data_IF_032657149206
#
_entry.id   IF_032657149206
#
_cell.length_a   1.000
_cell.length_b   1.000
_cell.length_c   1.000
_cell.angle_alpha   90.00
_cell.angle_beta   90.00
_cell.angle_gamma   90.00
#
_symmetry.space_group_name_H-M   'P 1'
#
loop_
_entity.id
_entity.type
_entity.pdbx_description
1 polymer ?
#
# COMPACT_ATOMS: atom_id res chain seq x y z
N UNK A 1 15.75 14.03 -8.62
CA UNK A 1 16.15 14.79 -7.47
C UNK A 1 17.29 14.93 -7.25
N UNK A 2 18.01 16.30 -6.91
CA UNK A 2 19.59 16.83 -7.16
C UNK A 2 20.25 16.68 -5.52
N UNK A 3 19.00 16.74 -4.76
CA UNK A 3 19.73 16.52 -3.28
C UNK A 3 19.04 14.71 -3.13
N UNK A 4 20.23 14.50 -2.30
CA UNK A 4 20.51 13.21 -2.02
C UNK A 4 20.76 12.83 -0.87
N UNK A 5 21.01 13.93 0.00
CA UNK A 5 21.14 13.94 1.52
C UNK A 5 19.57 13.07 2.64
N UNK A 6 18.76 13.51 1.99
CA UNK A 6 17.43 12.60 1.93
C UNK A 6 16.82 11.00 1.43
N UNK A 7 16.29 10.52 1.83
CA UNK A 7 15.83 9.24 0.77
C UNK A 7 15.41 9.77 0.31
N UNK A 8 14.95 9.06 -0.84
CA UNK A 8 13.94 9.26 -1.89
C UNK A 8 12.54 9.06 -1.46
N UNK A 9 11.70 9.30 -2.53
CA UNK A 9 10.44 8.39 -1.99
C UNK A 9 10.53 7.32 -2.00
N UNK A 10 10.56 6.96 -3.46
CA UNK A 10 10.80 5.60 -3.31
C UNK A 10 11.61 4.69 -2.54
N UNK A 11 12.55 5.19 -1.75
CA UNK A 11 13.21 4.28 -0.27
C UNK A 11 11.93 4.53 0.33
N UNK A 12 11.77 5.62 0.92
CA UNK A 12 10.37 5.77 1.84
C UNK A 12 9.41 4.31 2.11
N UNK A 13 8.57 4.46 0.94
CA UNK A 13 7.88 3.30 1.06
C UNK A 13 8.15 2.12 0.91
N UNK A 14 9.50 1.79 0.01
CA UNK A 14 9.85 0.58 0.37
C UNK A 14 10.09 0.17 2.06
N UNK A 15 11.01 1.08 2.63
CA UNK A 15 10.95 0.80 4.27
C UNK A 15 9.21 0.15 5.16
N UNK A 16 8.36 0.90 4.53
CA UNK A 16 6.71 0.22 5.11
C UNK A 16 6.61 -0.81 5.10
N UNK A 17 6.56 -1.58 5.88
CA UNK A 17 6.35 -2.75 5.63
C UNK A 17 4.56 -3.07 4.86
N UNK A 18 4.43 -4.29 4.42
CA UNK A 18 3.01 -4.76 3.92
C UNK A 18 2.23 -4.96 4.67
N UNK A 19 0.99 -4.61 4.70
CA UNK A 19 0.18 -4.36 5.77
C UNK A 19 -1.00 -6.20 5.29
N UNK A 20 -1.14 -6.82 6.35
CA UNK A 20 -2.23 -8.00 6.65
C UNK A 20 -3.36 -7.95 6.55
N UNK A 21 -3.85 -8.12 5.75
CA UNK A 21 -5.62 -8.12 5.76
C UNK A 21 -6.21 -9.47 6.01
N UNK A 22 -7.45 -9.61 6.50
CA UNK A 22 -7.76 -11.02 6.27
C UNK A 22 -8.79 -11.35 5.61
N UNK A 23 -9.00 -9.85 4.80
CA UNK A 23 -10.38 -10.02 3.52
C UNK A 23 -9.23 -10.10 2.13
N UNK A 24 -10.20 -11.05 1.32
CA UNK A 24 -9.41 -10.98 -0.33
C UNK A 24 -9.70 -9.55 -1.32
N UNK A 25 -10.21 -8.54 -0.62
CA UNK A 25 -10.23 -7.24 -1.43
C UNK A 25 -9.84 -6.31 -0.07
N UNK A 26 -9.29 -5.00 -0.61
CA UNK A 26 -8.97 -4.25 0.25
C UNK A 26 -9.43 -2.62 -0.26
N UNK A 27 -10.09 -1.87 0.65
CA UNK A 27 -10.28 -0.47 -0.16
C UNK A 27 -9.38 0.57 0.24
N UNK A 28 -8.05 0.63 -0.41
CA UNK A 28 -7.11 2.39 0.19
C UNK A 28 -7.88 3.09 -0.32
N UNK A 29 -7.88 4.42 0.76
CA UNK A 29 -8.51 5.48 0.63
C UNK A 29 -7.01 6.65 0.71
N UNK A 30 -5.82 5.91 1.03
CA UNK A 30 -4.59 7.04 1.48
C UNK A 30 -4.58 7.58 2.60
N UNK A 31 -5.59 7.81 3.82
CA UNK A 31 -5.71 8.56 4.32
C UNK A 31 -7.20 7.95 5.18
N UNK A 32 -6.88 8.24 6.70
CA UNK A 32 -7.60 7.68 7.26
C UNK A 32 -9.50 8.88 7.20
N UNK A 33 -8.52 9.82 6.53
CA UNK A 33 -10.15 10.94 6.23
C UNK A 33 -10.08 10.70 4.60
N UNK A 34 -11.06 9.81 3.98
CA UNK A 34 -11.07 9.85 2.66
C UNK A 34 -11.02 11.49 1.57
N UNK A 35 -11.14 12.31 1.86
CA UNK A 35 -10.82 13.73 1.66
C UNK A 35 -9.76 14.43 1.81
N UNK A 36 -8.82 13.37 2.10
CA UNK A 36 -7.04 13.82 2.05
C UNK A 36 -6.35 12.90 1.76
N UNK A 37 -6.35 11.90 1.21
CA UNK A 37 -6.55 10.89 0.61
C UNK A 37 -6.39 10.71 -0.90
N UNK A 38 -6.31 9.57 -1.80
CA UNK A 38 -6.87 9.09 -2.98
C UNK A 38 -8.10 9.05 -3.49
N UNK A 39 -8.36 8.73 -4.91
CA UNK A 39 -9.74 7.94 -5.25
C UNK A 39 -9.48 6.50 -4.11
N UNK A 40 -10.82 5.69 -3.71
CA UNK A 40 -10.55 4.66 -3.46
C UNK A 40 -9.96 3.07 -4.31
N UNK A 41 -9.37 2.61 -4.05
CA UNK A 41 -8.61 1.92 -5.34
C UNK A 41 -9.01 0.23 -4.24
N UNK A 42 -9.81 -0.07 -5.00
CA UNK A 42 -10.25 -1.97 -4.58
C UNK A 42 -9.04 -2.50 -5.26
N UNK A 43 -8.74 -3.59 -4.22
CA UNK A 43 -7.28 -4.43 -4.93
C UNK A 43 -7.27 -5.62 -4.57
N UNK A 44 -7.33 -6.25 -5.52
CA UNK A 44 -7.44 -7.97 -5.19
C UNK A 44 -6.06 -8.62 -4.49
N UNK A 45 -6.28 -9.23 -3.88
CA UNK A 45 -5.02 -9.83 -2.93
C UNK A 45 -5.26 -11.41 -3.27
N UNK A 46 -5.91 -12.08 -4.02
CA UNK A 46 -5.67 -13.59 -4.44
C UNK A 46 -4.18 -13.84 -4.50
N UNK A 47 -3.33 -13.62 -5.32
CA UNK A 47 -2.29 -13.26 -5.54
C UNK A 47 -0.92 -13.28 -4.76
N UNK A 48 -0.26 -14.65 -4.44
CA UNK A 48 0.80 -14.78 -3.16
C UNK A 48 1.86 -13.43 -2.78
N UNK A 49 2.34 -12.84 -4.05
CA UNK A 49 2.79 -11.47 -3.80
C UNK A 49 2.10 -10.68 -3.43
N UNK A 50 2.68 -9.06 -2.44
CA UNK A 50 2.22 -8.29 -2.17
C UNK A 50 1.58 -7.18 -2.91
N UNK A 51 0.21 -7.09 -3.25
CA UNK A 51 -0.10 -6.48 -4.21
C UNK A 51 -0.33 -4.65 -3.82
N UNK A 52 -0.05 -3.72 -4.51
CA UNK A 52 0.78 -2.71 -4.21
C UNK A 52 -0.59 -1.73 -4.95
N UNK A 53 -0.96 -0.87 -3.75
CA UNK A 53 -1.94 0.52 -4.46
C UNK A 53 -1.23 1.58 -4.97
N UNK A 54 -1.16 2.03 -6.53
CA UNK A 54 -1.10 2.78 -7.23
C UNK A 54 -0.83 4.01 -7.35
N UNK A 55 -2.00 4.45 -6.28
CA UNK A 55 -1.21 5.89 -5.92
C UNK A 55 -0.51 5.70 -4.42
N UNK A 56 -0.54 5.36 -3.43
CA UNK A 56 0.01 5.60 -2.44
C UNK A 56 1.43 4.86 -2.54
N UNK A 57 1.01 3.64 -3.39
CA UNK A 57 2.58 2.68 -3.13
C UNK A 57 2.13 1.76 -1.53
N UNK A 58 1.29 1.81 -0.93
CA UNK A 58 1.52 0.96 0.13
C UNK A 58 1.14 -0.84 -0.27
N UNK A 59 1.53 -1.44 0.15
CA UNK A 59 1.82 -3.02 -0.11
C UNK A 59 0.65 -3.59 0.74
N UNK A 60 -0.35 -4.57 0.03
CA UNK A 60 -1.06 -5.17 0.79
C UNK A 60 -1.05 -7.10 0.72
N UNK A 61 -1.28 -7.76 1.67
CA UNK A 61 -1.09 -8.98 1.50
C UNK A 61 -2.29 -9.70 2.03
N UNK A 62 -3.10 -10.91 1.69
CA UNK A 62 -4.10 -11.51 2.56
C UNK A 62 -3.19 -12.55 3.65
N UNK A 63 -3.29 -12.28 4.70
CA UNK A 63 -3.60 -13.29 6.38
C UNK A 63 -4.40 -14.87 5.88
N UNK A 64 -3.28 -15.49 5.01
CA UNK A 64 -3.97 -17.01 4.82
C UNK A 64 -3.74 -17.60 6.51
N UNK A 65 -5.03 -17.73 7.06
CA UNK A 65 -4.69 -18.82 8.05
C UNK A 65 -4.93 -20.27 7.74
N UNK A 66 -3.95 -20.83 7.65
CA UNK A 66 -3.67 -22.34 7.51
C UNK A 66 -4.06 -23.07 8.84
#
# INVERSE_FOLDING_TARGET
MQDTSKKSPMELINEVPPIKVEGRIVACEGDTNPALGHPIEFICLDLKDPAICKYCGLRYVQNHHH
#
